data_IF_654733041381
#
_entry.id   IF_654733041381
#
_cell.length_a   1.000
_cell.length_b   1.000
_cell.length_c   1.000
_cell.angle_alpha   90.00
_cell.angle_beta   90.00
_cell.angle_gamma   90.00
#
_symmetry.space_group_name_H-M   'P 1'
#
loop_
_entity.id
_entity.type
_entity.pdbx_description
1 polymer ?
#
# COMPACT_ATOMS: atom_id res chain seq x y z
N UNK A 1 1.48 16.46 12.92
CA UNK A 1 0.11 16.61 11.55
C UNK A 1 -0.78 17.61 12.47
N UNK A 2 -2.06 17.44 13.38
CA UNK A 2 -2.90 18.54 14.09
C UNK A 2 -2.05 19.51 14.52
N UNK A 3 -1.05 19.47 15.52
CA UNK A 3 -1.12 20.34 16.17
C UNK A 3 0.17 21.33 15.41
N UNK A 4 0.66 20.78 14.42
CA UNK A 4 1.99 21.42 13.84
C UNK A 4 1.20 21.91 12.42
N UNK A 5 0.10 21.44 11.59
CA UNK A 5 -0.26 21.66 10.24
C UNK A 5 -1.68 22.18 10.52
N UNK A 6 -2.38 22.33 11.60
CA UNK A 6 -3.42 22.07 11.30
C UNK A 6 -4.45 20.91 10.60
N UNK A 7 -4.23 20.18 10.22
CA UNK A 7 -4.48 19.05 9.43
C UNK A 7 -5.66 18.37 10.64
N UNK A 8 -7.11 18.54 10.23
CA UNK A 8 -7.58 17.62 11.15
C UNK A 8 -8.41 16.02 10.88
N UNK A 9 -7.89 16.60 8.90
CA UNK A 9 -8.54 14.95 8.59
C UNK A 9 -8.17 13.80 8.63
N UNK A 10 -9.10 13.08 9.93
CA UNK A 10 -8.80 11.82 9.89
C UNK A 10 -7.97 10.51 8.60
N UNK A 11 -8.63 11.09 8.10
CA UNK A 11 -8.18 9.86 6.83
C UNK A 11 -6.79 10.47 6.54
N UNK A 12 -6.10 11.80 5.82
CA UNK A 12 -5.38 12.16 5.69
C UNK A 12 -4.19 11.76 6.94
N UNK A 13 -4.91 11.79 8.14
CA UNK A 13 -3.58 11.54 9.13
C UNK A 13 -3.37 10.35 9.20
N UNK A 14 -4.46 9.40 9.11
CA UNK A 14 -4.16 7.91 8.92
C UNK A 14 -3.80 7.12 7.69
N UNK A 15 -3.86 7.86 6.49
CA UNK A 15 -3.02 7.75 5.16
C UNK A 15 -1.20 8.20 5.86
N UNK A 16 -0.85 8.60 6.10
CA UNK A 16 0.49 9.32 6.71
C UNK A 16 0.57 8.43 7.66
N UNK A 17 0.32 7.90 9.10
CA UNK A 17 0.54 6.69 9.78
C UNK A 17 0.58 5.63 9.29
N UNK A 18 -0.33 4.91 8.82
CA UNK A 18 -0.33 3.38 8.33
C UNK A 18 0.38 3.11 6.71
N UNK A 19 1.15 4.40 6.04
CA UNK A 19 1.98 4.34 4.88
C UNK A 19 2.89 3.56 4.28
N UNK A 20 3.43 2.53 5.80
CA UNK A 20 4.55 2.03 5.71
C UNK A 20 3.85 0.30 5.42
N UNK A 21 2.95 0.27 6.38
CA UNK A 21 2.33 -1.27 6.48
C UNK A 21 1.54 -1.50 6.02
N UNK A 22 0.52 -0.28 5.51
CA UNK A 22 -0.80 -1.02 4.97
C UNK A 22 -1.75 -0.62 6.69
N UNK A 23 -3.01 -0.98 6.47
CA UNK A 23 -3.92 -1.26 7.25
C UNK A 23 -5.39 -2.00 6.51
N UNK A 24 -6.27 -2.74 7.61
CA UNK A 24 -7.45 -3.00 6.79
C UNK A 24 -8.55 -2.44 6.22
N UNK A 25 -8.15 -0.91 6.47
CA UNK A 25 -9.02 -0.22 5.78
C UNK A 25 -8.81 1.10 5.20
N UNK A 26 -8.02 0.28 4.27
CA UNK A 26 -7.18 1.67 3.04
C UNK A 26 -8.92 2.06 2.39
N UNK A 27 -8.95 2.96 2.82
CA UNK A 27 -9.93 3.94 1.46
C UNK A 27 -9.30 4.15 -0.13
N UNK A 28 -9.71 4.77 -0.80
CA UNK A 28 -9.05 5.65 -2.41
C UNK A 28 -7.99 6.62 -2.21
N UNK A 29 -8.34 7.22 -1.35
CA UNK A 29 -6.91 7.98 -0.84
C UNK A 29 -6.11 8.17 -0.10
N UNK A 30 -5.80 6.89 0.69
CA UNK A 30 -5.12 6.03 1.46
C UNK A 30 -4.44 5.54 0.20
N UNK A 31 -5.10 4.48 -0.50
CA UNK A 31 -4.90 3.64 -1.56
C UNK A 31 -3.58 4.48 -2.68
N UNK A 32 -4.43 5.98 -2.87
CA UNK A 32 -3.58 6.60 -3.68
C UNK A 32 -2.29 7.11 -3.38
N UNK A 33 -2.27 7.70 -2.01
CA UNK A 33 -1.38 8.12 -1.25
C UNK A 33 -0.34 7.10 -0.86
N UNK A 34 -0.96 5.86 -0.57
CA UNK A 34 0.15 4.49 -0.55
C UNK A 34 0.99 4.25 -1.63
N UNK A 35 0.14 3.77 -3.02
CA UNK A 35 0.56 3.72 -4.31
C UNK A 35 1.47 4.56 -4.87
N UNK A 36 1.43 5.76 -4.80
CA UNK A 36 2.16 7.26 -5.09
C UNK A 36 3.56 6.88 -4.52
N UNK A 37 3.68 6.57 -2.91
CA UNK A 37 4.84 7.05 -2.62
C UNK A 37 5.77 5.35 -3.14
N UNK A 38 5.39 4.09 -3.38
CA UNK A 38 5.94 2.83 -3.58
C UNK A 38 5.86 2.65 -5.21
N UNK A 39 5.32 3.29 -6.46
CA UNK A 39 5.25 3.26 -7.62
C UNK A 39 5.87 4.72 -8.13
N UNK A 40 6.87 5.85 -7.45
CA UNK A 40 7.72 6.78 -7.64
C UNK A 40 8.41 6.12 -8.70
N UNK A 41 8.25 7.11 -9.81
CA UNK A 41 9.14 6.40 -11.66
C UNK A 41 10.86 6.28 -11.31
N UNK A 42 11.16 6.63 -9.90
CA UNK A 42 12.90 6.21 -9.27
C UNK A 42 12.79 4.73 -8.68
N UNK A 43 11.68 4.54 -8.31
CA UNK A 43 11.78 3.19 -7.69
C UNK A 43 11.35 2.23 -8.62
N UNK A 44 10.55 2.59 -9.32
CA UNK A 44 10.02 1.56 -10.92
C UNK A 44 11.66 1.16 -11.41
N UNK A 45 12.55 2.30 -11.88
CA UNK A 45 13.28 1.97 -12.50
C UNK A 45 14.52 1.54 -11.69
N UNK A 46 14.52 1.14 -10.39
CA UNK A 46 15.11 0.34 -9.40
C UNK A 46 14.74 -1.36 -9.40
N UNK A 47 13.41 -1.07 -9.83
CA UNK A 47 12.42 -2.53 -9.44
C UNK A 47 11.57 -2.76 -10.65
N UNK A 48 12.00 -3.47 -11.52
CA UNK A 48 10.90 -3.57 -12.16
C UNK A 48 9.73 -4.21 -12.21
N UNK A 49 9.70 -5.13 -11.30
CA UNK A 49 8.44 -5.88 -10.92
C UNK A 49 7.64 -4.45 -10.71
N UNK A 50 7.98 -3.93 -10.18
CA UNK A 50 6.81 -2.77 -10.13
C UNK A 50 5.86 -2.16 -11.19
N UNK A 51 6.58 -1.87 -12.20
CA UNK A 51 5.86 -1.99 -13.64
C UNK A 51 4.43 -2.41 -13.83
N UNK A 52 4.04 -3.93 -13.87
CA UNK A 52 2.70 -4.13 -13.91
C UNK A 52 1.93 -3.78 -12.77
N UNK A 53 2.50 -2.99 -11.57
CA UNK A 53 1.74 -2.54 -10.47
C UNK A 53 1.10 -1.22 -10.86
N UNK A 54 2.31 -0.22 -11.34
CA UNK A 54 1.95 0.94 -11.81
C UNK A 54 0.77 0.95 -13.03
N UNK A 55 1.15 0.00 -14.22
CA UNK A 55 -0.38 0.04 -15.07
C UNK A 55 -1.57 -0.43 -14.33
N UNK A 56 -1.54 -1.81 -13.52
CA UNK A 56 -2.82 -2.35 -12.78
C UNK A 56 -3.43 -1.00 -11.94
N UNK A 57 -2.72 0.02 -11.43
CA UNK A 57 -2.86 1.38 -10.68
C UNK A 57 -3.61 2.02 -11.61
N UNK A 58 -3.74 2.17 -12.56
CA UNK A 58 -4.75 3.18 -13.67
C UNK A 58 -6.18 2.34 -13.93
N UNK A 59 -6.25 1.48 -13.35
CA UNK A 59 -7.59 0.83 -14.12
C UNK A 59 -8.39 0.31 -12.35
N UNK A 60 -7.48 0.11 -11.52
CA UNK A 60 -7.63 -0.59 -9.86
C UNK A 60 -7.07 -0.38 -9.06
N UNK A 61 -6.89 1.15 -8.05
CA UNK A 61 -6.26 1.32 -7.11
C UNK A 61 -6.12 -0.22 -6.18
N UNK A 62 -7.63 -1.03 -5.53
CA UNK A 62 -7.72 -1.62 -4.55
C UNK A 62 -6.82 -3.08 -5.34
N UNK A 63 -6.99 -3.32 -6.46
CA UNK A 63 -6.11 -4.70 -7.18
C UNK A 63 -4.62 -4.44 -7.24
N UNK A 64 -4.58 -2.88 -7.26
CA UNK A 64 -2.79 -2.45 -7.56
C UNK A 64 -2.31 -2.33 -6.16
N UNK A 65 -2.41 -2.18 -5.27
CA UNK A 65 -2.34 -2.36 -3.85
C UNK A 65 -1.87 -3.84 -3.37
N UNK A 66 -3.25 -4.58 -3.62
CA UNK A 66 -3.10 -5.95 -3.48
C UNK A 66 -1.58 -6.86 -3.93
N UNK A 67 -1.60 -6.87 -5.26
CA UNK A 67 -0.40 -7.22 -6.59
C UNK A 67 1.33 -6.27 -5.38
N UNK A 68 1.09 -4.96 -5.19
CA UNK A 68 2.24 -4.53 -4.48
C UNK A 68 2.62 -5.39 -2.63
N UNK A 69 1.47 -5.19 -2.10
CA UNK A 69 1.38 -6.30 -0.68
C UNK A 69 1.79 -8.11 -0.97
N UNK A 70 0.98 -8.22 -1.70
CA UNK A 70 1.62 -9.58 -2.14
C UNK A 70 3.09 -10.09 -2.78
N UNK A 71 3.65 -8.87 -3.69
CA UNK A 71 5.17 -8.60 -3.83
C UNK A 71 5.79 -8.53 -2.35
N UNK A 72 5.60 -7.58 -1.49
CA UNK A 72 6.22 -6.97 -0.59
C UNK A 72 6.45 -7.95 0.15
N UNK A 73 5.51 -8.99 0.83
CA UNK A 73 5.31 -9.45 1.66
C UNK A 73 6.52 -11.07 1.35
N UNK A 74 5.99 -11.65 -0.05
CA UNK A 74 6.95 -12.40 -0.53
C UNK A 74 8.28 -12.13 -0.14
N UNK A 75 8.67 -10.84 -0.90
CA UNK A 75 10.15 -10.43 -0.66
C UNK A 75 10.62 -10.12 0.88
N UNK A 76 9.77 -10.08 1.70
CA UNK A 76 10.29 -10.50 3.08
C UNK A 76 10.25 -11.73 3.94
N UNK A 77 9.38 -12.34 3.25
CA UNK A 77 9.77 -13.92 2.97
C UNK A 77 10.68 -14.40 2.72
N UNK A 78 11.18 -13.99 1.64
CA UNK A 78 12.16 -14.76 1.18
C UNK A 78 13.43 -14.19 1.79
N UNK A 79 13.16 -12.80 2.27
CA UNK A 79 14.83 -12.06 2.99
C UNK A 79 15.14 -13.08 4.68
N UNK A 80 13.98 -14.04 4.83
CA UNK A 80 14.03 -14.50 6.37
C UNK A 80 13.92 -13.06 7.61
N UNK A 81 13.09 -12.46 6.76
CA UNK A 81 12.65 -11.19 8.00
C UNK A 81 11.08 -11.25 8.40
N UNK A 82 10.93 -10.54 9.55
CA UNK A 82 9.45 -11.19 9.84
C UNK A 82 8.48 -10.01 9.37
N UNK A 83 7.42 -10.49 8.98
CA UNK A 83 6.51 -9.99 8.43
C UNK A 83 5.54 -8.98 9.84
N UNK A 84 4.81 -7.54 9.21
CA UNK A 84 4.33 -6.71 10.09
C UNK A 84 3.22 -7.70 10.26
N UNK A 85 2.30 -7.30 11.23
CA UNK A 85 0.58 -8.26 11.26
C UNK A 85 0.06 -7.52 10.43
N UNK A 86 0.13 -5.55 10.33
CA UNK A 86 -0.84 -4.75 9.74
C UNK A 86 -0.89 -5.17 8.32
N UNK A 87 0.85 -5.83 7.77
CA UNK A 87 0.85 -5.84 6.50
C UNK A 87 -0.20 -7.00 5.73
N UNK A 88 -0.08 -8.51 6.62
CA UNK A 88 -0.91 -8.96 6.35
C UNK A 88 -2.37 -8.82 6.79
N UNK A 89 -3.14 -8.10 7.65
CA UNK A 89 -4.56 -7.50 7.67
C UNK A 89 -4.92 -7.19 6.81
N UNK A 90 -4.04 -5.75 6.26
CA UNK A 90 -4.28 -4.90 4.96
C UNK A 90 -4.66 -6.22 3.50
N UNK A 91 -3.67 -6.85 3.19
CA UNK A 91 -3.46 -7.98 2.20
C UNK A 91 -4.99 -8.71 2.16
N UNK A 92 -5.37 -9.69 3.94
CA UNK A 92 -6.12 -10.05 3.73
C UNK A 92 -7.13 -9.55 3.52
N UNK A 93 -7.85 -8.22 3.91
CA UNK A 93 -8.83 -7.25 4.08
C UNK A 93 -9.05 -6.84 2.35
N UNK A 94 -8.28 -6.71 1.80
CA UNK A 94 -8.73 -6.82 -0.16
C UNK A 94 -8.62 -7.83 -0.29
N UNK A 95 -8.12 -8.96 -0.69
CA UNK A 95 -8.43 -10.25 -0.61
C UNK A 95 -9.92 -10.50 -0.68
N UNK A 96 -10.18 -10.24 0.25
CA UNK A 96 -12.08 -10.42 1.04
C UNK A 96 -12.70 -9.59 0.07
N UNK A 97 -12.71 -8.50 0.18
CA UNK A 97 -13.15 -7.36 -0.68
C UNK A 97 -13.53 -7.33 -2.10
N UNK A 98 -12.30 -8.46 -2.59
CA UNK A 98 -12.23 -8.51 -4.38
C UNK A 98 -12.87 -10.00 -4.75
N UNK A 99 -13.20 -11.01 -3.67
CA UNK A 99 -13.88 -11.81 -3.67
C UNK A 99 -13.40 -12.75 -4.60
N UNK A 100 -11.85 -13.14 -4.26
CA UNK A 100 -11.61 -14.40 -4.71
C UNK A 100 -11.72 -15.72 -3.41
#
# INVERSE_FOLDING_TARGET
>A
MQEQYKVSDKQIIESIKYHTSGMEEMDEIFMTVFLADKLDPKKIEKNIQLEPINQKALNSLSEATLMYLNLKISSIINSGQLVHPDSLNARNSLLLKTGI
#
